data_IF_812710551258
#
_entry.id   IF_812710551258
#
_cell.length_a   1.000
_cell.length_b   1.000
_cell.length_c   1.000
_cell.angle_alpha   90.00
_cell.angle_beta   90.00
_cell.angle_gamma   90.00
#
_symmetry.space_group_name_H-M   'P 1'
#
loop_
_entity.id
_entity.type
_entity.pdbx_description
1 polymer ?
#
# COMPACT_ATOMS: atom_id res chain seq x y z
N UNK A 1 -17.90 -16.89 -1.14
CA UNK A 1 -17.25 -16.30 -1.64
C UNK A 1 -17.25 -14.92 -2.70
N UNK A 2 -18.05 -14.24 -3.35
CA UNK A 2 -18.53 -12.87 -2.99
C UNK A 2 -18.28 -12.18 -2.25
N UNK A 3 -18.49 -12.17 -0.98
CA UNK A 3 -18.28 -11.88 0.05
C UNK A 3 -16.70 -11.83 0.60
N UNK A 4 -16.38 -12.98 0.32
CA UNK A 4 -14.60 -13.09 0.63
C UNK A 4 -13.37 -11.69 0.04
N UNK A 5 -13.97 -12.33 -1.08
CA UNK A 5 -13.32 -10.93 -2.37
C UNK A 5 -13.55 -9.51 -2.43
N UNK A 6 -14.99 -9.33 -1.60
CA UNK A 6 -15.22 -8.27 -1.44
C UNK A 6 -14.28 -7.49 -0.14
N UNK A 7 -14.44 -8.50 1.17
CA UNK A 7 -13.44 -8.28 2.19
C UNK A 7 -11.77 -8.11 1.89
N UNK A 8 -11.50 -8.99 1.38
CA UNK A 8 -10.16 -8.85 0.99
C UNK A 8 -9.83 -7.70 0.06
N UNK A 9 -10.32 -6.58 -1.01
CA UNK A 9 -10.31 -6.08 -1.59
C UNK A 9 -10.18 -4.73 -0.27
N UNK A 10 -11.24 -4.71 -0.06
CA UNK A 10 -11.74 -3.49 1.45
C UNK A 10 -9.64 -3.78 2.12
N UNK A 11 -9.31 -4.80 2.42
CA UNK A 11 -8.18 -4.93 3.25
C UNK A 11 -7.02 -4.41 2.54
N UNK A 12 -6.98 -4.47 0.70
CA UNK A 12 -6.20 -3.91 0.42
C UNK A 12 -6.12 -2.59 0.41
N UNK A 13 -7.13 -1.99 0.08
CA UNK A 13 -7.18 -0.52 0.30
C UNK A 13 -6.98 -0.29 1.65
N UNK A 14 -7.32 -0.87 2.84
CA UNK A 14 -7.05 -0.19 4.23
C UNK A 14 -5.32 -0.30 3.96
N UNK A 15 -4.60 -1.55 3.27
CA UNK A 15 -3.03 -1.63 3.26
C UNK A 15 -2.60 -0.29 2.52
N UNK A 16 -2.78 -0.04 1.43
CA UNK A 16 -2.63 0.84 1.15
C UNK A 16 -2.69 2.52 1.97
N UNK A 17 -3.90 2.92 2.24
CA UNK A 17 -4.05 3.81 3.03
C UNK A 17 -3.73 4.23 4.08
N UNK A 18 -3.20 3.31 4.78
CA UNK A 18 -2.59 3.25 6.55
C UNK A 18 -0.95 3.44 6.08
N UNK A 19 -0.28 2.57 4.65
CA UNK A 19 1.16 2.77 4.71
C UNK A 19 1.17 4.01 3.65
N UNK A 20 0.29 4.61 2.82
CA UNK A 20 0.35 6.20 2.61
C UNK A 20 0.67 6.89 3.51
N UNK A 21 -0.35 7.01 4.54
CA UNK A 21 -0.33 8.09 5.76
C UNK A 21 0.99 7.77 6.55
N UNK A 22 1.92 5.95 6.74
CA UNK A 22 2.93 6.08 7.65
C UNK A 22 3.80 6.62 6.77
N UNK A 23 4.06 6.58 5.91
CA UNK A 23 5.27 7.54 4.74
C UNK A 23 5.25 8.56 4.68
N UNK A 24 4.00 9.22 4.90
CA UNK A 24 3.83 10.78 5.32
C UNK A 24 4.40 11.58 6.27
N UNK A 25 4.28 10.44 7.49
CA UNK A 25 4.31 10.52 8.38
C UNK A 25 5.88 10.58 9.02
N UNK A 26 6.44 9.27 8.10
CA UNK A 26 7.83 9.20 8.41
C UNK A 26 8.66 10.18 7.46
N UNK A 27 8.65 10.63 6.37
CA UNK A 27 8.80 11.80 5.37
C UNK A 27 9.05 13.24 6.56
N UNK A 28 8.54 13.69 7.58
CA UNK A 28 8.39 14.44 8.56
C UNK A 28 9.90 14.29 9.66
N UNK A 29 10.06 13.57 9.86
CA UNK A 29 10.86 12.86 10.66
C UNK A 29 12.26 11.87 10.72
N UNK A 30 12.44 11.20 9.44
CA UNK A 30 13.41 10.93 8.99
C UNK A 30 14.42 11.93 8.14
N UNK A 31 15.39 11.21 7.76
CA UNK A 31 16.12 11.91 7.00
C UNK A 31 16.18 12.11 5.71
N UNK A 32 16.27 12.65 4.43
CA UNK A 32 16.00 12.54 2.99
C UNK A 32 16.30 11.64 2.49
N UNK A 33 17.17 10.68 2.73
CA UNK A 33 17.76 9.65 2.05
C UNK A 33 17.16 8.76 2.38
N UNK A 34 16.72 8.61 3.56
CA UNK A 34 16.09 7.74 4.22
C UNK A 34 14.47 7.44 3.40
N UNK A 35 14.05 8.50 3.76
CA UNK A 35 12.69 8.95 3.51
C UNK A 35 12.35 8.95 2.04
N UNK A 36 13.22 8.95 1.12
CA UNK A 36 13.50 8.60 -0.25
C UNK A 36 13.26 7.00 -0.29
N UNK A 37 14.21 6.47 0.33
CA UNK A 37 13.92 5.09 0.02
C UNK A 37 13.34 4.31 0.75
N UNK A 38 12.16 5.01 1.93
CA UNK A 38 11.06 4.32 2.12
C UNK A 38 10.01 4.66 1.15
N UNK A 39 9.78 5.39 0.61
CA UNK A 39 8.87 5.77 -0.46
C UNK A 39 8.77 4.93 -1.39
N UNK A 40 9.81 4.73 -2.20
CA UNK A 40 10.25 3.64 -3.20
C UNK A 40 10.00 2.48 -2.75
N UNK A 41 10.10 1.79 -1.81
CA UNK A 41 9.34 0.67 -1.05
C UNK A 41 8.34 0.44 -1.03
N UNK A 42 7.56 1.78 -0.43
CA UNK A 42 6.06 1.69 -0.32
C UNK A 42 5.50 1.44 -2.10
N UNK A 43 6.18 2.17 -2.52
CA UNK A 43 5.38 2.37 -4.63
C UNK A 43 5.36 0.71 -4.51
N UNK A 44 6.71 0.40 -4.37
CA UNK A 44 6.60 -0.81 -4.94
C UNK A 44 5.26 -1.79 -4.63
N UNK A 45 5.75 -1.44 -2.86
CA UNK A 45 4.60 -2.75 -2.16
C UNK A 45 3.24 -2.33 -2.44
N UNK A 46 2.81 -0.57 -3.17
CA UNK A 46 1.06 -0.43 -3.79
C UNK A 46 1.30 -1.16 -4.76
N UNK A 47 1.90 -1.61 -6.02
CA UNK A 47 2.21 -1.58 -7.22
C UNK A 47 1.76 -3.59 -6.91
N UNK A 48 2.40 -3.91 -6.17
CA UNK A 48 2.07 -5.34 -6.10
C UNK A 48 0.71 -5.86 -5.42
N UNK A 49 0.12 -4.73 -4.88
CA UNK A 49 -1.16 -4.64 -3.97
C UNK A 49 -2.20 -4.47 -4.93
N UNK A 50 -2.09 -3.96 -5.65
CA UNK A 50 -2.84 -3.33 -7.22
C UNK A 50 -3.00 -4.62 -7.81
N UNK A 51 -1.65 -5.58 -8.39
CA UNK A 51 -1.79 -6.71 -8.92
C UNK A 51 -2.53 -7.60 -8.63
N UNK A 52 -2.43 -7.90 -7.13
CA UNK A 52 -2.74 -8.62 -5.85
C UNK A 52 -4.55 -8.66 -6.44
N UNK A 53 -5.24 -6.61 -6.22
CA UNK A 53 -6.12 -7.15 -6.57
C UNK A 53 -7.06 -6.70 -8.26
N UNK A 54 -6.23 -6.83 -9.04
CA UNK A 54 -6.31 -6.95 -10.23
C UNK A 54 -6.97 -8.73 -10.25
N UNK A 55 -6.15 -9.49 -10.13
CA UNK A 55 -5.54 -11.08 -10.44
C UNK A 55 -6.96 -11.29 -9.56
N UNK A 56 -7.83 -11.10 -8.33
CA UNK A 56 -8.83 -11.18 -7.92
C UNK A 56 -10.33 -10.87 -8.75
N UNK A 57 -10.27 -9.75 -9.26
CA UNK A 57 -11.31 -9.13 -10.00
C UNK A 57 -11.07 -9.62 -11.45
N UNK A 58 -10.64 -10.80 -11.70
CA UNK A 58 -10.59 -11.90 -13.02
C UNK A 58 -11.07 -12.67 -12.71
#
# INVERSE_FOLDING_TARGET
>A
MPQEKNDIEKLIDTMINNGDEFVQKLKTVLPDSISESMVMFHESHVANLKKIKDFLNQ
#
